data_IF_612245619297
#
_entry.id   IF_612245619297
#
_cell.length_a   1.000
_cell.length_b   1.000
_cell.length_c   1.000
_cell.angle_alpha   90.00
_cell.angle_beta   90.00
_cell.angle_gamma   90.00
#
_symmetry.space_group_name_H-M   'P 1'
#
loop_
_entity.id
_entity.type
_entity.pdbx_description
1 polymer ?
#
# COMPACT_ATOMS: atom_id res chain seq x y z
N UNK A 1 -14.12 -3.69 22.81
CA UNK A 1 -12.79 -3.30 22.20
C UNK A 1 -12.47 -2.32 23.35
N UNK A 2 -11.70 -1.69 24.35
CA UNK A 2 -11.00 -1.03 24.73
C UNK A 2 -10.23 -0.21 23.73
N UNK A 3 -9.74 1.26 23.85
CA UNK A 3 -9.39 2.59 23.20
C UNK A 3 -8.05 1.65 23.33
N UNK A 4 -7.08 1.39 24.34
CA UNK A 4 -5.97 0.59 24.33
C UNK A 4 -5.49 -0.74 23.37
N UNK A 5 -6.49 -1.45 23.16
CA UNK A 5 -6.74 -2.87 22.50
C UNK A 5 -6.97 -2.66 21.08
N UNK A 6 -7.69 -1.17 20.82
CA UNK A 6 -7.86 -0.69 19.32
C UNK A 6 -6.55 -0.23 19.06
N UNK A 7 -5.81 0.52 19.60
CA UNK A 7 -4.41 0.80 19.31
C UNK A 7 -3.46 0.11 19.03
N UNK A 8 -3.47 -1.09 19.90
CA UNK A 8 -2.59 -2.18 19.67
C UNK A 8 -3.04 -2.62 18.99
N UNK A 9 -3.89 -2.72 18.17
CA UNK A 9 -4.47 -3.55 17.03
C UNK A 9 -4.35 -3.07 15.70
N UNK A 10 -3.97 -1.92 15.95
CA UNK A 10 -4.35 -0.77 14.79
C UNK A 10 -2.45 -0.44 14.47
N UNK A 11 -1.35 -0.41 15.29
CA UNK A 11 -0.13 -0.58 15.10
C UNK A 11 0.21 -2.20 14.65
N UNK A 12 -0.25 -2.98 15.24
CA UNK A 12 0.16 -4.48 14.15
C UNK A 12 -0.80 -4.20 13.51
N UNK A 13 -1.68 -3.94 13.03
CA UNK A 13 -1.91 -4.47 11.97
C UNK A 13 -1.38 -3.27 10.34
N UNK A 14 -0.99 -1.90 11.08
CA UNK A 14 -0.04 -0.91 10.52
C UNK A 14 0.67 -1.77 10.19
N UNK A 15 1.78 -2.06 10.78
CA UNK A 15 2.71 -2.97 10.45
C UNK A 15 3.30 -3.92 9.94
N UNK A 16 2.12 -4.65 9.48
CA UNK A 16 2.18 -5.34 8.62
C UNK A 16 1.01 -5.42 7.67
N UNK A 17 1.07 -4.19 7.15
CA UNK A 17 0.38 -3.59 5.57
C UNK A 17 1.61 -3.29 5.40
N UNK A 18 2.39 -2.61 5.83
CA UNK A 18 3.76 -1.44 5.52
C UNK A 18 4.58 -2.37 5.13
N UNK A 19 4.54 -3.64 5.64
CA UNK A 19 5.59 -4.80 5.11
C UNK A 19 5.26 -5.64 3.97
N UNK A 20 3.99 -5.60 3.74
CA UNK A 20 3.39 -6.05 2.95
C UNK A 20 3.55 -4.88 1.39
N UNK A 21 2.89 -3.75 1.70
CA UNK A 21 2.83 -2.90 1.03
C UNK A 21 4.59 -2.91 0.26
N UNK A 22 5.43 -2.76 1.28
CA UNK A 22 7.13 -2.83 0.83
C UNK A 22 7.07 -3.83 -0.09
N UNK A 23 7.32 -4.93 -0.12
CA UNK A 23 7.14 -6.05 -0.31
C UNK A 23 6.90 -6.45 -2.12
N UNK A 24 5.84 -5.87 -2.04
CA UNK A 24 4.65 -5.42 -3.16
C UNK A 24 5.23 -4.52 -4.48
N UNK A 25 5.75 -3.40 -3.83
CA UNK A 25 6.31 -2.11 -4.51
C UNK A 25 7.98 -2.84 -4.85
N UNK A 26 8.61 -3.89 -3.86
CA UNK A 26 9.76 -4.30 -4.04
C UNK A 26 9.41 -4.91 -5.75
N UNK A 27 8.30 -6.00 -5.86
CA UNK A 27 8.00 -6.45 -6.63
C UNK A 27 7.83 -6.46 -7.99
N UNK A 28 7.03 -5.52 -8.09
CA UNK A 28 6.20 -4.26 -9.00
C UNK A 28 7.39 -3.32 -9.74
N UNK A 29 8.20 -2.95 -9.19
CA UNK A 29 9.83 -2.48 -9.55
C UNK A 29 10.35 -3.44 -9.67
N UNK A 30 10.65 -4.67 -9.46
CA UNK A 30 11.43 -5.63 -9.95
C UNK A 30 10.74 -5.76 -11.55
N UNK A 31 9.60 -6.29 -11.82
CA UNK A 31 8.95 -6.64 -12.79
C UNK A 31 9.12 -5.44 -13.63
N UNK A 32 8.73 -4.15 -13.18
CA UNK A 32 9.06 -3.07 -14.32
C UNK A 32 10.36 -2.79 -14.99
N UNK A 33 11.45 -2.73 -14.18
CA UNK A 33 13.04 -3.60 -14.55
C UNK A 33 13.17 -4.21 -15.73
N UNK A 34 11.94 -5.25 -15.53
CA UNK A 34 12.35 -5.87 -16.53
C UNK A 34 12.10 -5.74 -17.93
N UNK A 35 11.20 -4.94 -17.89
CA UNK A 35 10.57 -3.94 -19.46
C UNK A 35 11.48 -2.63 -19.67
N UNK A 36 11.80 -2.36 -18.53
CA UNK A 36 12.15 -0.73 -18.39
C UNK A 36 13.91 -0.90 -17.73
N UNK A 37 14.73 -0.99 -18.26
CA UNK A 37 15.78 -1.60 -17.10
C UNK A 37 16.11 -0.48 -16.11
N UNK A 38 16.02 0.91 -16.32
CA UNK A 38 16.64 1.83 -15.91
C UNK A 38 15.37 2.75 -15.22
N UNK A 39 14.26 2.03 -14.99
CA UNK A 39 13.50 2.62 -14.44
C UNK A 39 13.50 2.78 -12.38
N UNK A 40 13.29 3.65 -11.85
CA UNK A 40 13.37 3.96 -10.61
C UNK A 40 11.72 4.40 -9.93
N UNK A 41 11.84 4.58 -8.31
CA UNK A 41 10.58 4.34 -8.01
C UNK A 41 9.57 5.35 -8.09
N UNK A 42 10.64 6.66 -8.24
CA UNK A 42 9.56 8.07 -8.95
C UNK A 42 9.14 7.69 -9.89
N UNK A 43 9.30 7.08 -11.11
CA UNK A 43 8.99 6.79 -12.18
C UNK A 43 7.55 5.88 -12.48
N UNK A 44 7.72 4.98 -11.05
CA UNK A 44 6.67 3.77 -10.78
C UNK A 44 5.57 5.02 -10.46
N UNK A 45 5.70 6.04 -10.22
CA UNK A 45 4.59 7.09 -9.51
C UNK A 45 3.29 7.76 -10.58
N UNK A 46 4.29 7.44 -12.20
CA UNK A 46 3.64 7.53 -13.23
C UNK A 46 3.36 6.42 -14.35
N UNK A 47 3.36 5.12 -13.97
CA UNK A 47 3.43 3.98 -15.07
C UNK A 47 3.03 3.94 -16.16
N UNK A 48 1.86 5.02 -16.41
CA UNK A 48 1.25 5.32 -17.99
C UNK A 48 2.26 6.22 -19.07
N UNK A 49 3.15 6.30 -18.17
CA UNK A 49 4.44 7.47 -19.05
C UNK A 49 5.37 6.11 -19.70
N UNK A 50 5.09 4.72 -19.62
CA UNK A 50 5.96 3.65 -20.00
C UNK A 50 5.15 3.20 -20.57
N UNK A 51 5.07 2.91 -21.79
CA UNK A 51 4.02 1.80 -22.46
C UNK A 51 4.51 0.29 -22.11
N UNK A 52 5.73 0.16 -22.27
CA UNK A 52 6.45 -1.02 -22.08
C UNK A 52 6.13 -1.83 -21.14
N UNK A 53 5.65 -0.67 -19.89
CA UNK A 53 4.94 -1.94 -18.93
C UNK A 53 3.74 -2.28 -19.12
N UNK A 54 2.50 -1.97 -19.98
CA UNK A 54 1.10 -2.60 -20.08
C UNK A 54 1.78 -3.90 -21.02
N UNK A 55 2.67 -3.75 -22.08
CA UNK A 55 3.08 -4.82 -22.69
C UNK A 55 3.31 -6.16 -21.98
N UNK A 56 4.10 -5.89 -20.47
CA UNK A 56 4.35 -6.91 -19.85
C UNK A 56 3.38 -7.56 -18.81
N UNK A 57 3.62 -8.41 -19.11
CA UNK A 57 2.55 -10.32 -19.21
C UNK A 57 1.79 -9.94 -17.39
N UNK A 58 2.93 -9.75 -16.38
CA UNK A 58 2.34 -9.64 -15.22
C UNK A 58 2.48 -8.45 -14.28
N UNK A 59 2.48 -7.23 -15.29
CA UNK A 59 2.65 -6.26 -14.78
C UNK A 59 1.60 -5.42 -13.85
N UNK A 60 0.44 -5.54 -14.61
CA UNK A 60 -1.08 -4.76 -14.23
C UNK A 60 -1.25 -5.60 -13.16
N UNK A 61 -1.09 -6.78 -12.99
CA UNK A 61 -1.99 -7.84 -12.26
C UNK A 61 -1.37 -7.53 -10.81
N UNK A 62 0.23 -6.95 -10.96
CA UNK A 62 0.98 -7.20 -9.35
C UNK A 62 0.79 -5.57 -8.97
N UNK A 63 0.67 -4.60 -9.92
CA UNK A 63 0.04 -3.36 -9.81
C UNK A 63 -0.80 -2.93 -9.28
N UNK A 64 -1.78 -3.89 -9.57
CA UNK A 64 -3.38 -3.54 -9.10
C UNK A 64 -3.17 -4.81 -7.46
N UNK A 65 -2.41 -5.37 -7.63
CA UNK A 65 -2.69 -5.65 -5.51
C UNK A 65 -1.81 -5.23 -5.09
N UNK A 66 -0.91 -3.88 -5.54
CA UNK A 66 -0.28 -3.13 -4.66
C UNK A 66 -1.35 -1.68 -4.01
N UNK A 67 -2.20 -1.51 -5.29
CA UNK A 67 -3.30 -0.59 -4.91
C UNK A 67 -4.76 -1.65 -4.23
N UNK A 68 -4.87 -2.53 -4.16
CA UNK A 68 -5.62 -3.57 -3.27
C UNK A 68 -5.06 -3.36 -1.59
N UNK A 69 -3.70 -3.36 -1.62
CA UNK A 69 -3.00 -3.52 -0.66
C UNK A 69 -2.81 -1.93 0.12
N UNK A 70 -2.66 -1.26 -0.41
CA UNK A 70 -3.19 0.05 -0.40
C UNK A 70 -4.17 0.55 0.45
N UNK A 71 -5.32 0.50 -0.52
CA UNK A 71 -6.74 0.49 -0.26
C UNK A 71 -7.14 -0.42 0.90
N UNK A 72 -6.85 -1.50 1.07
CA UNK A 72 -6.79 -2.36 2.37
C UNK A 72 -6.52 -1.96 3.20
N UNK A 73 -5.30 -1.16 3.53
CA UNK A 73 -4.85 -0.30 4.70
C UNK A 73 -5.36 0.80 5.12
N UNK A 74 -5.45 1.58 4.38
CA UNK A 74 -6.72 2.49 4.55
C UNK A 74 -7.73 2.18 5.22
N UNK A 75 -8.81 1.50 4.50
CA UNK A 75 -9.98 1.05 4.91
C UNK A 75 -9.93 0.83 6.37
N UNK A 76 -9.05 0.05 6.73
CA UNK A 76 -8.97 -0.84 8.13
C UNK A 76 -8.66 0.20 9.25
N UNK A 77 -7.78 1.79 8.34
CA UNK A 77 -7.69 2.03 9.29
C UNK A 77 -8.42 3.40 9.60
N UNK A 78 -9.18 3.29 8.64
CA UNK A 78 -10.25 4.63 8.93
C UNK A 78 -11.44 3.84 9.61
N UNK A 79 -11.58 2.56 9.53
CA UNK A 79 -13.34 1.66 9.86
C UNK A 79 -12.49 1.47 11.89
N UNK A 80 -11.44 1.06 12.24
CA UNK A 80 -10.87 1.24 13.47
C UNK A 80 -11.04 2.44 14.27
N UNK A 81 -10.22 3.47 13.18
CA UNK A 81 -10.10 5.16 14.32
C UNK A 81 -11.86 5.24 14.06
N UNK A 82 -12.92 5.31 13.26
CA UNK A 82 -14.03 5.60 13.44
C UNK A 82 -14.88 4.74 14.17
N UNK A 83 -14.62 3.69 15.00
CA UNK A 83 -14.98 3.06 16.32
C UNK A 83 -14.54 3.35 17.08
N UNK A 84 -13.41 4.36 17.97
CA UNK A 84 -12.79 4.84 18.82
C UNK A 84 -13.71 6.37 19.20
N UNK A 85 -13.94 6.22 20.51
CA UNK A 85 -14.39 7.70 20.47
C UNK A 85 -13.76 9.32 20.05
N UNK A 86 -14.23 10.09 19.61
CA UNK A 86 -13.76 10.93 19.40
C UNK A 86 -12.95 11.70 20.57
N UNK A 87 -11.59 12.04 20.73
CA UNK A 87 -10.82 12.83 21.93
C UNK A 87 -10.81 14.27 21.33
N UNK A 88 -11.72 15.22 22.13
CA UNK A 88 -11.66 16.13 22.16
C UNK A 88 -10.32 16.81 21.93
N UNK A 89 -10.22 17.79 21.08
CA UNK A 89 -9.09 18.75 21.11
C UNK A 89 -8.95 19.61 22.70
N UNK A 90 -7.94 18.74 23.44
CA UNK A 90 -7.56 19.88 24.68
C UNK A 90 -7.95 18.76 25.74
N UNK A 91 -7.92 17.54 26.02
CA UNK A 91 -7.81 16.56 27.31
C UNK A 91 -6.22 16.56 27.81
#
# INVERSE_FOLDING_TARGET
MTEDTANELLDLATALYERMIAQQQAKVLRLAREAVPNIGPEEMRNPHDFPQLKEHPSFEFEDGILAGLISAHMALRAEIKGRLPATPPGA
#
